data_IF_305450848264
#
_entry.id   IF_305450848264
#
_cell.length_a   1.000
_cell.length_b   1.000
_cell.length_c   1.000
_cell.angle_alpha   90.00
_cell.angle_beta   90.00
_cell.angle_gamma   90.00
#
_symmetry.space_group_name_H-M   'P 1'
#
loop_
_entity.id
_entity.type
_entity.pdbx_description
1 polymer ?
#
# COMPACT_ATOMS: atom_id res chain seq x y z
N UNK A 1 2.67 7.44 -6.87
CA UNK A 1 3.99 7.08 -5.51
C UNK A 1 2.64 6.63 -4.95
N UNK A 2 2.42 5.33 -4.21
CA UNK A 2 1.49 5.13 -3.40
C UNK A 2 1.61 5.42 -2.01
N UNK A 3 0.74 6.20 -1.10
CA UNK A 3 0.93 7.19 0.16
C UNK A 3 0.51 5.98 1.17
N UNK A 4 -0.23 5.60 0.71
CA UNK A 4 -0.84 4.33 2.05
C UNK A 4 -1.65 2.64 2.03
N UNK A 5 -1.23 2.17 2.90
CA UNK A 5 -1.56 0.84 2.24
C UNK A 5 -2.51 0.07 3.50
N UNK A 6 -3.99 -0.46 3.31
CA UNK A 6 -4.78 -0.51 3.71
C UNK A 6 -4.44 -2.65 4.05
N UNK A 7 -4.76 -2.95 4.96
CA UNK A 7 -4.79 -4.28 5.01
C UNK A 7 -6.08 -4.77 5.79
N UNK A 8 -6.50 -5.92 5.27
CA UNK A 8 -7.38 -6.86 5.62
C UNK A 8 -7.30 -8.36 5.28
N UNK A 9 -7.57 -8.91 6.35
CA UNK A 9 -7.19 -10.87 6.32
C UNK A 9 -6.19 -11.36 5.21
N UNK A 10 -5.51 -10.53 5.71
CA UNK A 10 -3.82 -10.64 4.97
C UNK A 10 -3.63 -10.07 3.34
N UNK A 11 -5.05 -9.71 3.21
CA UNK A 11 -4.82 -8.81 2.09
C UNK A 11 -3.89 -7.36 1.53
N UNK A 12 -3.20 -6.90 1.06
CA UNK A 12 -2.68 -5.46 1.05
C UNK A 12 -3.80 -5.00 -0.10
N UNK A 13 -3.88 -3.29 0.19
CA UNK A 13 -4.91 -2.60 -1.04
C UNK A 13 -3.99 -1.25 -0.85
N UNK A 14 -3.23 -1.01 -1.81
CA UNK A 14 -2.47 -0.03 -2.22
C UNK A 14 -2.98 1.58 -2.74
N UNK A 15 -2.40 2.27 -1.86
CA UNK A 15 -3.42 3.52 -1.92
C UNK A 15 -2.99 4.72 -2.61
N UNK A 16 -2.99 5.51 -3.38
CA UNK A 16 -2.38 6.56 -4.01
C UNK A 16 -3.17 7.66 -3.65
N UNK A 17 -4.69 8.05 -4.61
CA UNK A 17 -5.00 9.04 -4.31
C UNK A 17 -7.39 8.61 -4.35
N UNK A 18 -7.70 9.38 -4.41
CA UNK A 18 -9.02 9.62 -4.84
C UNK A 18 -10.13 8.36 -3.65
N UNK A 19 -10.80 7.98 -3.40
CA UNK A 19 -11.55 6.74 -2.48
C UNK A 19 -11.04 5.16 -3.09
N UNK A 20 -10.78 4.41 -2.16
CA UNK A 20 -10.52 2.82 -1.96
C UNK A 20 -11.70 2.36 -2.22
N UNK A 21 -11.43 2.05 -3.52
CA UNK A 21 -12.74 0.83 -3.42
C UNK A 21 -12.73 -0.73 -3.82
N UNK A 22 -13.10 -1.55 -2.59
CA UNK A 22 -12.66 -2.66 -2.99
C UNK A 22 -13.75 -4.01 -2.60
N UNK A 23 -13.17 -4.96 -2.44
CA UNK A 23 -14.76 -6.07 -2.23
C UNK A 23 -15.04 -6.39 -0.98
N UNK A 24 -14.56 -5.49 -0.31
CA UNK A 24 -15.44 -4.89 1.29
C UNK A 24 -15.73 -3.91 1.41
N UNK A 25 -15.91 -3.30 0.14
CA UNK A 25 -16.57 -1.47 0.56
C UNK A 25 -15.67 -0.88 0.26
N UNK A 26 -15.77 0.71 0.23
CA UNK A 26 -15.63 2.04 0.27
C UNK A 26 -14.86 2.66 1.44
N UNK A 27 -13.70 3.11 0.95
CA UNK A 27 -13.14 4.18 1.90
C UNK A 27 -12.83 5.14 1.22
N UNK A 28 -13.44 6.35 2.29
CA UNK A 28 -13.06 7.44 1.50
C UNK A 28 -11.76 8.05 1.48
N UNK A 29 -11.12 9.00 0.52
CA UNK A 29 -10.22 9.85 0.92
C UNK A 29 -9.90 10.32 2.02
N UNK A 30 -10.97 11.26 2.32
CA UNK A 30 -10.82 11.64 4.11
C UNK A 30 -10.37 11.24 4.64
N UNK A 31 -10.84 10.09 5.14
CA UNK A 31 -10.68 9.06 6.31
C UNK A 31 -9.59 8.35 5.88
N UNK A 32 -8.71 8.49 4.67
CA UNK A 32 -7.40 7.31 4.59
C UNK A 32 -6.38 8.55 4.64
N UNK A 33 -6.47 9.60 4.33
CA UNK A 33 -5.75 10.87 4.94
C UNK A 33 -5.64 10.55 6.21
N UNK A 34 -7.03 10.33 7.09
CA UNK A 34 -6.87 11.44 8.83
C UNK A 34 -5.80 9.96 9.49
N UNK A 35 -6.74 8.86 9.00
CA UNK A 35 -6.15 7.53 9.36
C UNK A 35 -5.05 7.12 10.51
N UNK A 36 -4.23 6.92 11.06
CA UNK A 36 -3.30 6.38 11.92
C UNK A 36 -3.96 4.65 12.30
N UNK A 37 -3.52 3.35 11.91
CA UNK A 37 -3.92 2.56 12.34
C UNK A 37 -4.78 1.81 12.00
N UNK A 38 -6.20 2.56 12.42
CA UNK A 38 -7.51 1.57 11.36
C UNK A 38 -8.51 2.62 10.61
N UNK A 39 -8.94 2.26 9.79
CA UNK A 39 -9.87 2.86 9.27
C UNK A 39 -11.12 1.74 9.02
N UNK A 40 -12.46 2.60 9.04
CA UNK A 40 -13.68 1.17 8.35
C UNK A 40 -14.10 1.83 7.08
N UNK A 41 -14.48 0.97 6.18
CA UNK A 41 -15.71 1.61 4.69
C UNK A 41 -16.94 1.56 5.27
N UNK A 42 -17.47 2.09 4.18
CA UNK A 42 -19.03 2.75 4.65
C UNK A 42 -19.76 0.96 4.73
N UNK A 43 -19.67 -0.16 4.48
CA UNK A 43 -19.90 -1.36 4.61
C UNK A 43 -19.17 -1.92 6.28
N UNK A 44 -19.27 -0.80 6.78
CA UNK A 44 -18.88 -1.35 8.25
C UNK A 44 -17.50 -2.39 8.43
N UNK A 45 -16.47 -2.43 7.54
CA UNK A 45 -15.72 -3.26 7.34
C UNK A 45 -14.43 -2.99 8.16
N UNK A 46 -13.84 -3.34 9.24
CA UNK A 46 -12.67 -2.53 9.32
C UNK A 46 -11.34 -2.72 8.69
N UNK A 47 -10.41 -2.18 8.62
CA UNK A 47 -8.67 -2.06 8.13
C UNK A 47 -7.79 -1.63 8.70
N UNK A 48 -7.04 -2.39 9.00
CA UNK A 48 -5.44 -1.84 9.51
C UNK A 48 -4.72 -0.92 8.18
N UNK A 49 -4.46 0.59 8.67
CA UNK A 49 -3.94 1.39 7.88
C UNK A 49 -2.52 2.01 8.02
N UNK A 50 -1.85 1.77 7.14
CA UNK A 50 -0.06 2.67 7.79
C UNK A 50 0.36 3.03 6.39
N UNK A 51 1.55 3.73 6.87
CA UNK A 51 2.28 4.91 5.58
C UNK A 51 3.13 3.73 4.76
N UNK A 52 2.89 4.37 3.25
CA UNK A 52 3.56 2.95 2.60
C UNK A 52 5.28 3.54 2.62
N UNK A 53 5.94 2.24 2.87
CA UNK A 53 7.25 2.13 3.10
C UNK A 53 8.20 1.77 1.56
N UNK A 54 9.52 1.70 1.29
CA UNK A 54 9.81 1.74 0.05
C UNK A 54 9.53 -0.05 -0.28
N UNK A 55 9.27 -0.92 0.24
CA UNK A 55 9.26 -2.61 0.33
C UNK A 55 8.20 -2.24 -0.68
N UNK A 56 6.98 -1.71 -0.20
CA UNK A 56 5.90 -1.22 -0.79
C UNK A 56 5.78 -0.82 -2.42
N UNK A 57 6.34 0.67 -2.32
CA UNK A 57 6.68 0.91 -3.63
C UNK A 57 7.63 0.03 -4.68
N UNK A 58 8.51 -0.66 -3.75
CA UNK A 58 9.02 -1.38 -5.06
C UNK A 58 7.93 -2.94 -5.11
N UNK A 59 7.27 -3.11 -4.12
CA UNK A 59 6.39 -3.98 -5.25
C UNK A 59 5.49 -3.89 -5.95
N UNK A 60 5.33 -2.38 -5.90
CA UNK A 60 4.19 -2.17 -7.12
C UNK A 60 4.41 -0.99 -8.14
N UNK A 61 6.03 -1.09 -7.97
CA UNK A 61 6.30 -0.27 -9.60
C UNK A 61 5.88 -0.82 -10.64
N UNK A 62 5.64 0.23 -11.48
CA UNK A 62 5.11 -0.41 -12.98
C UNK A 62 6.94 -1.00 -13.38
N UNK A 63 6.96 -2.65 -13.60
CA UNK A 63 7.75 -3.42 -14.58
C UNK A 63 8.38 -2.87 -15.67
N UNK A 64 9.34 -2.20 -16.11
CA UNK A 64 9.50 -1.90 -17.58
C UNK A 64 10.90 -3.10 -17.71
N UNK A 65 11.56 -2.91 -18.83
CA UNK A 65 12.44 -4.32 -19.33
C UNK A 65 13.30 -4.49 -18.44
N UNK A 66 14.03 -3.19 -17.96
CA UNK A 66 14.64 -3.63 -16.40
C UNK A 66 14.64 -2.75 -15.89
N UNK A 67 14.37 -4.00 -14.81
CA UNK A 67 13.79 -3.58 -13.25
C UNK A 67 14.84 -4.61 -12.61
N UNK A 68 15.51 -3.93 -11.29
CA UNK A 68 16.02 -4.68 -10.20
C UNK A 68 15.21 -5.38 -9.39
N UNK A 69 15.77 -6.68 -9.30
CA UNK A 69 14.55 -7.44 -8.11
C UNK A 69 15.16 -7.12 -6.66
N UNK A 70 14.45 -7.31 -5.88
CA UNK A 70 14.34 -7.03 -4.49
C UNK A 70 16.09 -7.65 -3.87
N UNK A 71 16.53 -8.94 -4.54
CA UNK A 71 17.52 -9.43 -4.08
C UNK A 71 18.47 -9.04 -4.61
N UNK A 72 18.67 -8.53 -5.62
CA UNK A 72 19.84 -8.09 -6.37
C UNK A 72 20.14 -6.25 -5.82
N UNK A 73 19.38 -5.53 -5.22
CA UNK A 73 19.12 -3.96 -4.74
C UNK A 73 20.06 -4.25 -3.57
N UNK A 74 19.11 -5.66 -2.61
CA UNK A 74 19.70 -5.99 -1.74
C UNK A 74 21.45 -6.29 -1.75
N UNK A 75 21.93 -7.12 -2.61
CA UNK A 75 23.46 -7.43 -2.36
C UNK A 75 23.92 -6.33 -3.00
N UNK A 76 23.83 -5.60 -3.49
CA UNK A 76 24.43 -4.12 -4.02
C UNK A 76 24.26 -3.37 -3.16
N UNK A 77 23.50 -3.28 -2.16
CA UNK A 77 23.77 -2.54 -0.64
C UNK A 77 24.34 -2.56 0.18
N UNK A 78 24.95 -3.90 0.32
CA UNK A 78 25.51 -4.79 1.02
C UNK A 78 27.01 -4.42 0.71
N UNK A 79 27.45 -4.50 -0.17
CA UNK A 79 28.98 -4.71 -1.08
C UNK A 79 29.45 -3.25 -1.70
N UNK A 80 28.49 -2.26 -1.86
CA UNK A 80 28.49 -0.85 -1.81
C UNK A 80 28.99 -0.08 -0.84
#
# INVERSE_FOLDING_TARGET
MIKKVLVRNGKKFYWKEGDSQNQFGVVNEADIKKAKGRVQSHTGNDFFIYDANFLDQLKKIKRGPQTLVLKDLGYILIHS
#
